data_IF_848134557903
#
_entry.id   IF_848134557903
#
_cell.length_a   1.000
_cell.length_b   1.000
_cell.length_c   1.000
_cell.angle_alpha   90.00
_cell.angle_beta   90.00
_cell.angle_gamma   90.00
#
_symmetry.space_group_name_H-M   'P 1'
#
loop_
_entity.id
_entity.type
_entity.pdbx_description
1 polymer ?
#
# COMPACT_ATOMS: atom_id res chain seq x y z
N UNK A 1 39.95 -19.18 -7.74
CA UNK A 1 39.04 -18.93 -9.18
C UNK A 1 38.37 -18.01 -8.20
N UNK A 2 38.50 -16.90 -8.35
CA UNK A 2 37.46 -16.05 -7.85
C UNK A 2 36.63 -15.08 -8.46
N UNK A 3 35.15 -15.60 -8.04
CA UNK A 3 33.70 -15.19 -9.00
C UNK A 3 34.04 -13.60 -8.85
N UNK A 4 34.37 -12.85 -10.29
CA UNK A 4 34.27 -11.43 -10.13
C UNK A 4 32.94 -11.18 -10.38
N UNK A 5 31.90 -10.65 -9.66
CA UNK A 5 30.47 -9.98 -9.94
C UNK A 5 31.25 -8.70 -10.62
N UNK A 6 30.15 -8.56 -11.61
CA UNK A 6 29.73 -7.21 -12.72
C UNK A 6 29.63 -6.00 -11.99
N UNK A 7 31.03 -4.64 -11.85
CA UNK A 7 30.82 -3.66 -11.41
C UNK A 7 29.73 -3.19 -12.99
N UNK A 8 28.87 -3.35 -12.82
CA UNK A 8 28.19 -1.66 -13.48
C UNK A 8 28.26 -0.21 -12.86
N UNK A 9 29.05 0.14 -13.94
CA UNK A 9 29.47 1.94 -13.48
C UNK A 9 28.03 2.22 -13.11
N UNK A 10 28.08 3.74 -12.16
CA UNK A 10 26.95 4.56 -11.75
C UNK A 10 25.48 4.29 -12.80
N UNK A 11 26.25 4.76 -13.80
CA UNK A 11 25.18 5.15 -14.75
C UNK A 11 24.65 4.19 -15.50
N UNK A 12 24.58 3.13 -15.60
CA UNK A 12 23.74 1.40 -16.39
C UNK A 12 23.39 1.38 -14.55
N UNK A 13 23.44 1.41 -13.54
CA UNK A 13 22.97 1.16 -12.56
C UNK A 13 21.73 1.95 -12.43
N UNK A 14 22.09 3.21 -12.66
CA UNK A 14 20.75 4.19 -12.57
C UNK A 14 19.50 4.11 -13.52
N UNK A 15 20.38 3.76 -14.84
CA UNK A 15 19.46 3.30 -16.11
C UNK A 15 18.45 2.13 -15.57
N UNK A 16 19.10 1.10 -15.68
CA UNK A 16 18.51 -0.11 -15.15
C UNK A 16 17.12 -0.43 -14.04
N UNK A 17 17.38 0.86 -12.95
CA UNK A 17 16.75 1.00 -12.15
C UNK A 17 15.05 1.68 -12.39
N UNK A 18 15.50 2.73 -13.40
CA UNK A 18 14.66 3.73 -14.11
C UNK A 18 13.72 2.86 -15.10
N UNK A 19 14.30 1.99 -15.70
CA UNK A 19 13.78 0.89 -16.62
C UNK A 19 13.01 -0.16 -16.02
N UNK A 20 13.43 -0.81 -14.48
CA UNK A 20 12.41 -1.77 -13.71
C UNK A 20 11.07 -0.85 -12.98
N UNK A 21 11.57 0.22 -12.99
CA UNK A 21 10.26 1.04 -12.13
C UNK A 21 9.01 1.72 -13.11
N UNK A 22 9.61 1.49 -14.58
CA UNK A 22 9.27 1.93 -15.38
C UNK A 22 8.18 0.36 -16.58
N UNK A 23 8.78 -0.75 -16.07
CA UNK A 23 8.36 -2.10 -16.52
C UNK A 23 7.19 -2.49 -15.99
N UNK A 24 6.22 -2.96 -16.78
CA UNK A 24 5.23 -3.48 -16.79
C UNK A 24 5.01 -4.80 -16.57
N UNK A 25 6.57 -5.37 -16.19
CA UNK A 25 6.84 -7.07 -16.38
C UNK A 25 6.20 -7.17 -14.56
N UNK A 26 4.94 -8.09 -14.25
CA UNK A 26 4.91 -8.20 -13.30
C UNK A 26 5.98 -8.84 -12.48
N UNK A 27 6.68 -9.69 -12.48
CA UNK A 27 7.84 -10.53 -12.50
C UNK A 27 8.76 -8.84 -11.66
N UNK A 28 9.37 -8.19 -12.26
CA UNK A 28 10.16 -7.08 -12.33
C UNK A 28 9.10 -5.68 -11.50
N UNK A 29 8.30 -6.25 -11.31
CA UNK A 29 7.10 -5.06 -11.04
C UNK A 29 7.06 -5.30 -8.96
N UNK A 30 6.61 -6.63 -9.17
CA UNK A 30 6.19 -7.31 -7.62
C UNK A 30 7.74 -7.00 -6.88
N UNK A 31 9.33 -7.84 -7.43
CA UNK A 31 10.46 -7.81 -6.77
C UNK A 31 10.65 -5.95 -6.54
N UNK A 32 10.54 -4.70 -7.42
CA UNK A 32 10.61 -3.37 -6.99
C UNK A 32 9.66 -3.45 -5.93
N UNK A 33 8.11 -3.57 -5.53
CA UNK A 33 7.68 -3.73 -4.88
C UNK A 33 8.10 -3.79 -3.37
N UNK A 34 8.39 -5.37 -3.54
CA UNK A 34 8.92 -6.18 -2.27
C UNK A 34 10.30 -5.05 -1.59
N UNK A 35 11.05 -4.44 -2.59
CA UNK A 35 12.25 -3.76 -2.50
C UNK A 35 11.83 -2.67 -1.52
N UNK A 36 11.06 -1.68 -2.07
CA UNK A 36 10.49 -0.43 -1.83
C UNK A 36 9.77 -0.79 -0.39
N UNK A 37 9.09 -1.53 0.02
CA UNK A 37 8.14 -1.53 1.77
C UNK A 37 9.29 -2.27 2.20
N UNK A 38 10.22 -2.91 1.68
CA UNK A 38 11.20 -3.71 2.94
C UNK A 38 12.62 -2.86 2.99
N UNK A 39 12.26 -1.61 2.50
CA UNK A 39 13.68 -0.17 2.70
C UNK A 39 12.66 0.62 3.67
N UNK A 40 11.50 1.15 3.39
CA UNK A 40 10.88 1.88 4.02
C UNK A 40 10.07 1.17 5.21
N UNK A 41 9.61 0.01 5.42
CA UNK A 41 9.10 -0.33 6.81
C UNK A 41 9.27 0.49 8.33
N UNK A 42 10.41 0.41 8.19
CA UNK A 42 10.38 1.20 9.72
C UNK A 42 9.96 2.70 9.56
N UNK A 43 10.08 3.34 8.16
CA UNK A 43 9.55 4.59 8.38
C UNK A 43 8.40 4.60 8.26
N UNK A 44 7.52 4.18 7.63
CA UNK A 44 6.34 3.66 7.35
C UNK A 44 5.76 3.39 9.20
N UNK A 45 5.97 2.11 9.84
CA UNK A 45 5.96 1.92 11.10
C UNK A 45 6.00 3.28 12.23
N UNK A 46 7.06 3.99 11.86
CA UNK A 46 6.88 4.88 12.84
C UNK A 46 5.68 6.09 12.92
N UNK A 47 5.40 6.24 11.59
CA UNK A 47 4.58 7.17 10.87
C UNK A 47 2.81 6.35 11.59
N UNK A 48 2.66 5.08 11.86
CA UNK A 48 1.56 4.40 12.16
C UNK A 48 0.31 4.97 13.25
N UNK A 49 0.85 6.10 14.03
CA UNK A 49 -0.10 6.86 14.77
C UNK A 49 -0.99 7.69 13.98
N UNK A 50 -0.15 8.33 12.86
CA UNK A 50 -1.02 9.62 11.76
C UNK A 50 -1.50 8.51 10.77
N UNK A 51 -1.24 7.18 9.98
CA UNK A 51 -1.80 6.52 9.44
C UNK A 51 -3.23 6.21 9.94
N UNK A 52 -3.18 5.76 11.23
CA UNK A 52 -4.52 5.37 11.57
C UNK A 52 -5.29 6.40 12.76
N UNK A 53 -4.80 7.32 12.75
CA UNK A 53 -5.76 8.62 12.49
C UNK A 53 -5.77 9.29 10.91
N UNK A 54 -5.39 9.11 10.11
CA UNK A 54 -5.60 9.63 8.30
C UNK A 54 -7.33 8.77 8.32
N UNK A 55 -6.76 7.22 8.54
CA UNK A 55 -7.32 5.97 7.69
C UNK A 55 -8.31 5.85 8.14
N UNK A 56 -8.67 5.83 9.80
CA UNK A 56 -9.48 5.22 10.35
C UNK A 56 -10.45 5.13 10.76
N UNK A 57 -11.32 5.63 10.60
CA UNK A 57 -12.60 5.89 9.80
C UNK A 57 -13.29 5.14 8.86
N UNK A 58 -12.21 4.81 7.53
CA UNK A 58 -12.29 4.00 6.20
C UNK A 58 -12.16 2.88 6.72
N UNK A 59 -11.11 2.40 7.73
CA UNK A 59 -10.36 1.31 8.12
C UNK A 59 -11.89 0.62 8.85
N UNK A 60 -12.47 1.01 9.84
CA UNK A 60 -13.47 0.45 10.40
C UNK A 60 -15.33 0.70 9.56
N UNK A 61 -14.97 1.59 8.64
CA UNK A 61 -15.89 0.99 7.30
C UNK A 61 -15.37 -0.25 6.88
N UNK A 62 -14.40 -0.24 6.08
CA UNK A 62 -14.13 -1.19 5.53
C UNK A 62 -14.52 -2.37 6.32
N UNK A 63 -14.15 -2.98 7.32
CA UNK A 63 -14.17 -3.82 8.28
C UNK A 63 -15.63 -4.26 8.66
N UNK A 64 -16.42 -2.86 8.76
CA UNK A 64 -17.91 -3.59 9.06
C UNK A 64 -18.55 -3.97 6.93
N UNK A 65 -17.67 -3.17 6.07
CA UNK A 65 -18.87 -3.77 4.63
C UNK A 65 -18.20 -5.39 4.56
N UNK A 66 -17.23 -5.62 5.21
CA UNK A 66 -16.59 -7.10 4.93
C UNK A 66 -16.84 -7.93 5.81
N UNK A 67 -17.85 -7.33 6.90
CA UNK A 67 -18.97 -8.18 7.92
C UNK A 67 -17.74 -8.84 8.87
N UNK A 68 -16.31 -8.26 9.29
CA UNK A 68 -15.53 -8.59 10.11
C UNK A 68 -15.89 -8.79 11.67
N UNK A 69 -16.38 -9.96 12.28
CA UNK A 69 -16.97 -9.72 13.35
C UNK A 69 -16.71 -11.24 14.33
N UNK A 70 -17.49 -11.35 15.42
CA UNK A 70 -16.99 -12.05 16.43
C UNK A 70 -16.92 -13.81 15.90
N UNK A 71 -15.65 -14.49 16.05
CA UNK A 71 -15.62 -15.67 15.74
C UNK A 71 -14.87 -16.12 13.99
N UNK A 72 -14.97 -14.84 13.32
CA UNK A 72 -14.48 -14.83 12.09
C UNK A 72 -13.17 -15.26 11.85
N UNK A 73 -12.79 -15.65 10.54
CA UNK A 73 -11.24 -15.81 10.04
C UNK A 73 -11.14 -14.87 9.03
N UNK A 74 -10.26 -14.09 9.04
CA UNK A 74 -9.91 -12.76 8.28
C UNK A 74 -8.27 -12.81 7.94
N UNK A 75 -9.00 -13.01 6.44
CA UNK A 75 -7.26 -12.70 5.77
C UNK A 75 -6.89 -10.99 5.42
N UNK A 76 -5.69 -10.65 5.60
CA UNK A 76 -5.42 -8.91 5.43
C UNK A 76 -4.20 -8.91 4.75
N UNK A 77 -4.73 -8.90 3.28
CA UNK A 77 -3.99 -8.53 2.35
C UNK A 77 -3.03 -7.24 2.30
N UNK A 78 -2.08 -7.48 2.10
CA UNK A 78 -1.02 -6.41 1.96
C UNK A 78 -0.95 -5.42 3.46
N UNK A 79 -1.00 -6.07 4.70
CA UNK A 79 -1.30 -5.62 5.81
C UNK A 79 -0.17 -4.47 6.37
N UNK A 80 1.09 -4.52 6.04
CA UNK A 80 1.78 -3.86 6.20
C UNK A 80 2.55 -4.50 7.43
N UNK A 81 2.36 -3.64 8.61
CA UNK A 81 3.16 -3.76 9.98
C UNK A 81 1.94 -4.00 10.68
N UNK A 82 0.70 -4.12 10.04
CA UNK A 82 -0.83 -4.81 10.77
C UNK A 82 -1.34 -4.14 11.59
N UNK A 83 -1.49 -2.10 11.34
CA UNK A 83 -2.69 -1.94 11.91
C UNK A 83 -4.24 -2.02 12.48
N UNK A 84 -4.34 -2.20 11.00
CA UNK A 84 -5.92 -2.71 10.59
C UNK A 84 -5.99 -4.00 10.93
N UNK A 85 -4.61 -5.14 11.01
CA UNK A 85 -5.14 -6.63 11.53
C UNK A 85 -5.48 -6.41 12.64
N UNK A 86 -4.59 -5.60 13.80
CA UNK A 86 -5.48 -5.71 14.88
C UNK A 86 -6.89 -5.13 15.52
N UNK A 87 -6.71 -4.07 14.51
CA UNK A 87 -8.33 -4.03 14.60
C UNK A 87 -9.19 -4.87 14.36
N UNK A 88 -8.95 -5.66 13.33
CA UNK A 88 -9.56 -6.69 12.86
C UNK A 88 -9.52 -8.26 13.79
N UNK A 89 -8.45 -8.58 14.40
CA UNK A 89 -8.16 -9.67 15.65
C UNK A 89 -8.97 -9.03 17.24
N UNK A 90 -8.93 -7.71 17.26
CA UNK A 90 -9.86 -7.04 18.37
C UNK A 90 -11.53 -7.38 17.84
N UNK A 91 -12.05 -7.32 16.77
CA UNK A 91 -13.20 -7.63 15.96
C UNK A 91 -14.01 -8.91 16.24
N UNK A 92 -12.85 -9.67 15.52
CA UNK A 92 -13.27 -11.15 15.81
C UNK A 92 -13.10 -12.03 16.92
N UNK A 93 -12.65 -11.37 17.81
CA UNK A 93 -12.53 -12.20 19.37
C UNK A 93 -11.61 -12.90 19.62
N UNK A 94 -11.30 -13.59 21.01
CA UNK A 94 -10.36 -14.59 20.96
C UNK A 94 -10.63 -16.32 20.46
N UNK A 95 -12.24 -16.16 19.95
CA UNK A 95 -12.61 -17.36 19.07
C UNK A 95 -12.59 -17.19 17.86
N UNK A 96 -11.90 -16.11 17.01
CA UNK A 96 -11.58 -15.36 15.57
C UNK A 96 -10.03 -15.51 15.43
N UNK A 97 -10.05 -15.32 13.85
CA UNK A 97 -8.81 -16.06 13.76
C UNK A 97 -8.34 -14.15 12.59
N UNK A 98 -6.84 -13.94 12.94
CA UNK A 98 -6.52 -13.20 11.76
C UNK A 98 -5.16 -13.64 11.05
N UNK A 99 -4.92 -13.27 9.92
CA UNK A 99 -4.15 -13.82 8.89
C UNK A 99 -3.51 -12.60 8.48
N UNK A 100 -2.57 -11.94 9.22
CA UNK A 100 -2.00 -10.74 8.32
C UNK A 100 -0.93 -11.25 7.27
N UNK A 101 -0.78 -10.51 6.18
CA UNK A 101 0.13 -10.94 4.93
C UNK A 101 0.60 -9.84 4.40
N UNK A 102 2.15 -9.91 3.87
CA UNK A 102 2.96 -9.42 3.24
C UNK A 102 3.85 -9.39 2.39
N UNK A 103 4.35 -8.91 1.29
CA UNK A 103 4.77 -9.44 0.78
C UNK A 103 6.66 -8.75 0.94
N UNK A 104 6.37 -7.59 2.08
CA UNK A 104 7.86 -7.46 2.43
C UNK A 104 8.40 -8.14 3.47
N UNK A 105 9.10 -9.09 4.21
CA UNK A 105 9.37 -9.14 5.27
C UNK A 105 9.26 -9.08 6.58
N UNK A 106 10.30 -7.46 6.34
CA UNK A 106 10.56 -6.29 7.17
C UNK A 106 8.93 -6.00 7.83
N UNK A 107 8.08 -5.79 7.04
CA UNK A 107 6.36 -5.36 7.58
C UNK A 107 6.27 -6.62 8.24
N UNK A 108 6.13 -7.65 8.05
CA UNK A 108 5.89 -8.99 8.23
C UNK A 108 6.42 -9.30 10.07
N UNK A 109 7.44 -8.89 9.96
CA UNK A 109 8.25 -9.03 10.96
C UNK A 109 7.49 -7.94 12.50
N UNK A 110 7.59 -6.99 12.07
CA UNK A 110 6.89 -5.64 12.37
C UNK A 110 5.67 -6.01 12.93
N UNK A 111 4.78 -6.34 11.82
CA UNK A 111 3.44 -6.83 12.53
C UNK A 111 2.81 -7.84 13.59
N UNK A 112 4.28 -9.24 13.56
CA UNK A 112 4.51 -9.67 14.64
C UNK A 112 4.80 -9.52 15.55
N UNK A 113 5.49 -8.63 15.69
CA UNK A 113 6.17 -7.76 16.72
C UNK A 113 5.24 -6.88 18.16
N UNK A 114 4.32 -6.40 17.06
CA UNK A 114 3.33 -4.98 17.03
C UNK A 114 2.51 -6.20 18.22
N UNK A 115 2.26 -7.35 17.34
CA UNK A 115 0.74 -8.05 17.84
C UNK A 115 1.60 -9.14 19.20
N UNK A 116 2.49 -9.59 19.65
CA UNK A 116 3.21 -9.85 20.77
C UNK A 116 3.44 -9.07 21.57
N UNK A 117 3.35 -7.58 21.30
CA UNK A 117 3.98 -6.48 22.61
C UNK A 117 2.21 -5.63 22.88
N UNK A 118 0.95 -6.51 22.15
CA UNK A 118 0.06 -5.85 22.61
C UNK A 118 -0.97 -7.42 22.94
N UNK A 119 0.05 -8.16 23.19
CA UNK A 119 -1.04 -9.44 23.87
C UNK A 119 -1.56 -10.00 22.78
N UNK A 120 -1.56 -9.87 21.70
CA UNK A 120 -2.65 -10.43 20.38
C UNK A 120 -2.34 -11.62 20.19
N UNK A 121 -3.49 -12.99 20.29
CA UNK A 121 -2.89 -14.21 20.35
C UNK A 121 -3.61 -14.70 19.21
N UNK A 122 -4.52 -13.76 18.78
CA UNK A 122 -5.20 -14.61 17.77
C UNK A 122 -5.10 -13.99 15.77
N UNK A 123 -3.74 -13.35 16.06
CA UNK A 123 -2.91 -12.80 15.10
C UNK A 123 -2.00 -13.66 14.49
N UNK A 124 -1.64 -14.11 13.33
CA UNK A 124 -0.80 -13.95 12.65
C UNK A 124 -0.05 -13.36 11.55
N UNK A 125 0.92 -12.66 11.26
CA UNK A 125 1.71 -12.82 10.42
C UNK A 125 2.81 -13.77 9.40
N UNK A 126 2.40 -13.31 7.89
CA UNK A 126 3.17 -14.22 7.26
C UNK A 126 3.58 -13.48 5.94
N UNK A 127 4.75 -13.84 5.56
CA UNK A 127 5.39 -12.52 4.28
C UNK A 127 4.34 -14.18 3.48
N UNK A 128 3.46 -13.21 2.21
CA UNK A 128 3.01 -13.70 1.29
C UNK A 128 2.67 -13.16 0.11
N UNK A 129 2.83 -13.84 -1.21
CA UNK A 129 1.95 -12.88 -2.37
C UNK A 129 1.05 -12.94 -2.27
N UNK A 130 0.29 -11.58 -2.70
CA UNK A 130 -1.53 -11.38 -2.77
C UNK A 130 -1.52 -12.22 -4.45
N UNK A 131 -0.72 -12.65 -5.17
CA UNK A 131 -0.92 -13.65 -6.94
C UNK A 131 -0.85 -14.76 -6.34
N UNK A 132 -0.64 -15.48 -5.58
CA UNK A 132 -0.22 -16.86 -5.10
C UNK A 132 -0.11 -16.94 -3.37
N UNK A 133 -1.51 -17.03 -3.04
CA UNK A 133 -1.98 -17.10 -1.64
C UNK A 133 -1.90 -18.77 -1.07
N UNK A 134 -0.64 -19.23 -0.35
CA UNK A 134 -0.52 -20.55 -0.11
C UNK A 134 -1.35 -21.12 1.19
N UNK A 135 -2.70 -20.88 1.48
CA UNK A 135 -3.51 -21.33 2.15
C UNK A 135 -4.45 -21.83 1.32
N UNK A 136 -5.22 -22.86 2.18
CA UNK A 136 -6.26 -23.26 1.57
C UNK A 136 -7.42 -22.94 1.05
N UNK A 137 -8.08 -23.21 -0.29
CA UNK A 137 -9.50 -22.66 -0.49
C UNK A 137 -10.63 -22.73 0.72
N UNK A 138 -11.06 -21.93 0.61
CA UNK A 138 -12.75 -21.38 1.41
C UNK A 138 -12.21 -21.36 2.91
N UNK A 139 -10.93 -21.05 3.10
CA UNK A 139 -10.54 -20.69 4.68
C UNK A 139 -10.98 -19.46 5.26
N UNK A 140 -11.16 -18.61 4.41
CA UNK A 140 -11.97 -17.37 5.43
C UNK A 140 -12.94 -16.73 5.04
N UNK A 141 -13.38 -15.79 6.56
CA UNK A 141 -15.01 -15.73 6.61
C UNK A 141 -14.84 -14.30 5.71
N UNK A 142 -13.66 -13.56 5.82
CA UNK A 142 -13.79 -11.84 5.27
C UNK A 142 -12.58 -12.29 4.63
N UNK A 143 -11.98 -10.71 3.45
CA UNK A 143 -10.74 -10.79 3.26
C UNK A 143 -10.77 -9.34 3.24
N UNK A 144 -9.69 -8.47 3.91
CA UNK A 144 -9.16 -7.27 3.86
C UNK A 144 -8.42 -6.79 3.05
N UNK A 145 -8.17 -4.90 2.69
CA UNK A 145 -7.03 -5.28 1.76
C UNK A 145 -7.10 -3.25 1.88
N UNK A 146 -6.26 -2.94 3.35
CA UNK A 146 -5.99 -1.13 3.02
C UNK A 146 -5.15 -0.97 2.21
N UNK A 147 -5.18 -0.07 1.00
CA UNK A 147 -4.31 0.39 0.35
C UNK A 147 -3.01 -0.58 -0.41
N UNK A 148 -3.92 -1.51 -0.64
CA UNK A 148 -2.50 -2.54 -1.06
C UNK A 148 -2.77 -2.85 -2.86
N UNK A 149 -4.28 -3.05 -2.85
CA UNK A 149 -4.92 -3.62 -4.41
C UNK A 149 -4.73 -2.46 -5.60
N UNK A 150 -4.46 -1.54 -5.38
CA UNK A 150 -3.75 -0.74 -6.48
C UNK A 150 -1.80 -0.59 -6.68
N UNK A 151 -1.23 -1.93 -6.05
CA UNK A 151 0.08 -2.10 -6.19
C UNK A 151 0.30 -3.54 -6.97
N UNK A 152 -0.81 -4.47 -6.64
CA UNK A 152 -0.55 -5.10 -6.82
C UNK A 152 -0.62 -5.63 -8.58
N UNK A 153 0.54 -6.14 -9.38
CA UNK A 153 0.68 -6.49 -10.68
C UNK A 153 0.01 -6.77 -11.65
N UNK A 154 -0.58 -8.27 -11.08
CA UNK A 154 -1.75 -8.66 -11.86
C UNK A 154 -3.07 -8.55 -10.88
N UNK A 155 -4.07 -7.72 -11.11
CA UNK A 155 -4.73 -7.76 -9.97
C UNK A 155 -5.87 -9.02 -10.37
N UNK A 156 -6.09 -9.23 -11.39
CA UNK A 156 -7.28 -9.81 -12.21
C UNK A 156 -6.80 -11.15 -10.85
N UNK A 157 -5.16 -11.87 -11.40
CA UNK A 157 -5.14 -12.86 -10.48
C UNK A 157 -4.72 -12.98 -8.73
N UNK A 158 -4.47 -11.75 -8.52
CA UNK A 158 -4.95 -11.82 -7.57
C UNK A 158 -6.30 -11.62 -6.62
N UNK A 159 -6.97 -10.68 -7.73
CA UNK A 159 -8.49 -10.61 -7.16
C UNK A 159 -9.14 -12.50 -7.78
N UNK A 160 -8.55 -13.66 -8.03
CA UNK A 160 -9.08 -14.65 -8.81
C UNK A 160 -8.50 -15.69 -7.10
N UNK A 161 -7.35 -15.45 -6.94
CA UNK A 161 -6.80 -15.58 -5.47
C UNK A 161 -7.71 -15.19 -4.25
N UNK A 162 -8.19 -14.02 -4.45
CA UNK A 162 -9.07 -14.21 -2.80
C UNK A 162 -9.98 -14.33 -2.82
N UNK A 163 -10.55 -14.72 -4.34
CA UNK A 163 -11.80 -15.68 -4.66
C UNK A 163 -11.93 -16.83 -4.32
N UNK A 164 -10.70 -17.72 -4.44
CA UNK A 164 -10.43 -18.88 -4.22
C UNK A 164 -10.35 -19.20 -2.79
N UNK A 165 -9.43 -18.49 -2.09
CA UNK A 165 -9.94 -18.30 0.05
C UNK A 165 -10.61 -17.93 0.11
N UNK A 166 -12.16 -17.10 -0.03
CA UNK A 166 -12.96 -16.71 0.51
C UNK A 166 -13.83 -17.93 0.05
N UNK A 167 -14.51 -17.86 1.28
CA UNK A 167 -15.17 -18.87 1.94
C UNK A 167 -16.79 -18.87 1.23
N UNK A 168 -17.99 -19.92 0.41
CA UNK A 168 -19.18 -19.11 0.26
C UNK A 168 -19.55 -18.61 1.30
N UNK A 169 -20.33 -17.27 0.21
CA UNK A 169 -20.85 -15.98 1.32
C UNK A 169 -20.08 -14.82 1.84
N UNK A 170 -18.80 -15.42 1.41
CA UNK A 170 -17.44 -14.64 2.65
C UNK A 170 -17.70 -12.96 1.88
N UNK A 171 -16.88 -12.03 2.27
CA UNK A 171 -16.90 -10.75 2.00
C UNK A 171 -15.19 -10.09 1.51
N UNK A 172 -15.22 -9.07 0.81
CA UNK A 172 -14.16 -8.70 0.49
C UNK A 172 -14.57 -7.53 0.61
N UNK A 173 -13.78 -6.61 1.81
CA UNK A 173 -13.17 -5.29 2.11
C UNK A 173 -11.81 -4.76 1.36
N UNK A 174 -12.22 -3.60 1.08
CA UNK A 174 -10.82 -2.65 0.58
C UNK A 174 -10.64 -1.25 0.52
N UNK A 175 -9.82 -0.68 0.31
CA UNK A 175 -9.57 0.76 0.71
C UNK A 175 -8.79 1.10 -0.67
N UNK A 176 -9.00 2.27 -1.23
CA UNK A 176 -8.19 2.74 -2.38
C UNK A 176 -8.24 4.20 -2.44
N UNK A 177 -7.18 4.36 -3.02
CA UNK A 177 -7.78 6.10 -3.30
C UNK A 177 -8.55 6.55 -4.39
N UNK A 178 -8.93 7.59 -4.43
CA UNK A 178 -9.81 8.08 -5.62
C UNK A 178 -8.76 9.12 -6.25
N UNK A 179 -9.51 9.68 -7.11
CA UNK A 179 -8.37 10.50 -8.39
C UNK A 179 -7.91 11.17 -7.02
N UNK A 180 -7.02 11.52 -8.39
CA UNK A 180 -5.38 12.45 -8.23
C UNK A 180 -5.83 13.69 -7.39
N UNK A 181 -6.92 14.71 -7.77
CA UNK A 181 -7.31 15.73 -7.58
C UNK A 181 -7.79 15.92 -5.89
N UNK A 182 -8.31 14.60 -5.77
CA UNK A 182 -8.53 14.55 -4.52
C UNK A 182 -7.88 14.05 -3.26
N UNK A 183 -6.66 14.05 -3.64
CA UNK A 183 -5.47 13.18 -2.84
C UNK A 183 -4.55 14.34 -3.34
N UNK A 184 -4.39 15.66 -2.80
CA UNK A 184 -3.53 16.18 -3.52
C UNK A 184 -1.79 16.10 -2.34
N UNK A 185 -2.07 15.39 -1.13
CA UNK A 185 -0.78 15.03 -0.60
C UNK A 185 -0.20 14.21 -1.52
N UNK A 186 -0.83 13.23 -1.73
CA UNK A 186 0.20 12.38 -3.12
C UNK A 186 0.70 12.64 -4.22
N UNK A 187 -0.64 13.44 -5.16
CA UNK A 187 -0.56 13.46 -6.20
C UNK A 187 0.18 14.65 -6.77
N UNK A 188 0.41 15.91 -5.69
CA UNK A 188 1.49 17.03 -5.94
C UNK A 188 2.76 16.46 -5.74
N UNK A 189 3.32 15.57 -4.59
CA UNK A 189 4.64 15.12 -4.87
C UNK A 189 5.14 14.26 -6.29
N UNK A 190 4.35 13.59 -6.26
CA UNK A 190 4.38 12.33 -7.71
C UNK A 190 4.40 13.39 -8.94
N UNK A 191 3.80 14.33 -8.99
CA UNK A 191 3.58 15.41 -10.09
C UNK A 191 4.87 16.06 -10.36
N UNK A 192 5.76 16.77 -9.16
CA UNK A 192 7.06 17.19 -9.15
C UNK A 192 7.86 16.72 -9.43
N UNK A 193 8.17 15.60 -8.44
CA UNK A 193 9.02 14.10 -9.24
C UNK A 193 9.13 14.15 -10.38
N UNK A 194 7.94 13.75 -11.02
CA UNK A 194 8.17 13.41 -12.72
C UNK A 194 8.21 14.58 -13.65
N UNK A 195 7.83 15.16 -13.22
CA UNK A 195 8.13 16.20 -14.05
C UNK A 195 10.25 16.80 -13.88
N UNK A 196 10.57 16.92 -12.91
CA UNK A 196 11.83 17.07 -12.14
C UNK A 196 12.96 15.82 -13.25
N UNK A 197 12.32 14.31 -12.90
CA UNK A 197 12.86 13.11 -13.07
C UNK A 197 12.46 12.98 -14.72
N UNK A 198 12.18 13.84 -15.43
CA UNK A 198 11.67 14.05 -16.95
C UNK A 198 11.10 12.47 -17.31
N UNK A 199 10.53 11.87 -16.25
CA UNK A 199 9.39 10.79 -16.07
C UNK A 199 8.05 11.00 -17.06
N UNK A 200 7.77 9.95 -17.98
CA UNK A 200 6.53 10.23 -19.12
C UNK A 200 5.70 9.44 -17.68
N UNK A 201 4.16 10.09 -18.44
CA UNK A 201 2.73 9.55 -17.43
C UNK A 201 2.62 8.29 -17.29
N UNK A 202 2.11 7.89 -16.29
CA UNK A 202 1.63 5.97 -16.19
C UNK A 202 1.62 5.45 -17.21
N UNK A 203 1.88 4.15 -17.78
CA UNK A 203 1.63 3.42 -18.58
C UNK A 203 -0.26 3.42 -18.39
N UNK A 204 -0.69 2.54 -19.85
CA UNK A 204 -2.31 1.79 -19.54
C UNK A 204 -2.29 0.70 -18.70
N UNK A 205 -2.89 1.09 -17.55
CA UNK A 205 -3.21 -0.43 -17.14
C UNK A 205 -1.48 -0.84 -15.39
N UNK A 206 -0.86 0.37 -15.92
CA UNK A 206 0.68 0.34 -14.83
C UNK A 206 -0.14 0.49 -13.58
N UNK A 207 0.13 -0.72 -12.25
CA UNK A 207 -0.05 -0.06 -11.08
C UNK A 207 0.29 0.91 -10.21
N UNK A 208 -0.44 1.72 -9.19
CA UNK A 208 -0.05 2.99 -8.76
C UNK A 208 -1.41 3.13 -7.75
N UNK A 209 -0.85 4.47 -7.11
CA UNK A 209 -1.90 4.87 -6.03
C UNK A 209 -3.30 5.25 -6.64
N UNK A 210 -3.38 5.59 -7.64
CA UNK A 210 -4.38 6.09 -8.49
C UNK A 210 -5.23 5.03 -9.61
N UNK A 211 -4.38 4.04 -9.87
CA UNK A 211 -4.80 3.02 -10.72
C UNK A 211 -6.18 2.63 -10.55
N UNK A 212 -6.67 2.29 -9.93
CA UNK A 212 -8.01 2.32 -9.15
C UNK A 212 -9.36 2.94 -8.74
N UNK A 213 -8.69 4.57 -8.81
CA UNK A 213 -9.34 5.84 -8.41
C UNK A 213 -10.42 6.52 -9.38
N UNK A 214 -10.57 6.32 -10.28
CA UNK A 214 -11.58 6.12 -11.21
C UNK A 214 -13.26 5.79 -11.00
N UNK A 215 -13.77 6.45 -10.99
CA UNK A 215 -15.23 6.27 -10.60
C UNK A 215 -14.99 4.59 -11.62
N UNK A 216 -15.93 3.52 -10.91
CA UNK A 216 -16.52 2.18 -11.24
C UNK A 216 -15.22 1.29 -11.47
N UNK A 217 -13.68 1.95 -11.23
CA UNK A 217 -12.80 1.18 -11.88
C UNK A 217 -12.22 -0.38 -10.81
N UNK A 218 -12.95 0.12 -9.74
CA UNK A 218 -12.40 -0.90 -8.43
C UNK A 218 -13.82 -1.95 -8.96
N UNK A 219 -15.20 -1.09 -8.90
CA UNK A 219 -16.65 -1.83 -9.11
C UNK A 219 -15.80 -3.01 -10.30
N UNK A 220 -15.81 -2.36 -11.11
CA UNK A 220 -15.59 -3.36 -12.77
C UNK A 220 -14.45 -4.12 -12.71
N UNK A 221 -13.11 -4.24 -12.12
CA UNK A 221 -12.30 -4.82 -11.34
C UNK A 221 -13.04 -6.13 -10.69
N UNK A 222 -13.47 -5.98 -9.53
CA UNK A 222 -14.74 -7.26 -8.78
C UNK A 222 -15.45 -7.81 -9.33
N UNK A 223 -16.39 -7.35 -10.41
CA UNK A 223 -17.08 -7.72 -10.87
C UNK A 223 -16.40 -8.53 -11.72
N UNK A 224 -15.38 -8.40 -13.01
CA UNK A 224 -14.51 -8.80 -13.56
C UNK A 224 -14.23 -10.10 -12.92
N UNK A 225 -13.93 -10.27 -11.58
CA UNK A 225 -13.34 -11.10 -10.84
C UNK A 225 -14.26 -11.92 -10.65
N UNK A 226 -15.65 -12.05 -10.93
CA UNK A 226 -16.53 -12.54 -10.58
C UNK A 226 -17.32 -12.63 -8.98
N UNK A 227 -16.83 -11.49 -8.28
CA UNK A 227 -17.60 -11.14 -6.90
C UNK A 227 -18.91 -10.56 -7.61
N UNK A 228 -19.90 -10.25 -6.56
CA UNK A 228 -21.71 -9.87 -6.62
C UNK A 228 -21.74 -9.45 -5.57
N UNK A 229 -22.85 -8.10 -5.87
CA UNK A 229 -23.18 -6.98 -4.36
C UNK A 229 -22.17 -6.26 -4.25
N UNK A 230 -21.32 -5.99 -5.23
CA UNK A 230 -20.00 -4.94 -5.58
C UNK A 230 -20.63 -4.02 -4.68
N UNK A 231 -19.78 -2.69 -3.53
CA UNK A 231 -20.47 -1.57 -3.14
C UNK A 231 -19.57 -0.69 -2.99
N UNK A 232 -18.94 0.44 -3.91
CA UNK A 232 -18.24 1.51 -3.75
C UNK A 232 -18.61 2.61 -2.57
N UNK A 233 -18.18 2.87 -1.62
CA UNK A 233 -17.99 4.42 -1.05
C UNK A 233 -17.14 5.09 -0.94
N UNK A 234 -17.44 6.36 -1.62
CA UNK A 234 -16.49 7.32 -1.37
C UNK A 234 -16.09 7.92 0.43
N UNK A 235 -14.99 7.79 1.09
CA UNK A 235 -15.01 8.70 2.21
C UNK A 235 -14.18 9.64 2.67
N UNK A 236 -14.72 10.72 2.81
CA UNK A 236 -13.45 11.79 3.41
C UNK A 236 -12.68 11.32 4.45
N UNK A 237 -11.12 11.19 4.28
CA UNK A 237 -10.22 11.00 4.98
C UNK A 237 -9.03 12.06 4.98
N UNK A 238 -8.81 13.46 5.77
CA UNK A 238 -8.16 14.31 5.48
C UNK A 238 -7.04 14.07 5.69
N UNK A 239 -5.72 13.95 5.78
CA UNK A 239 -4.56 13.75 6.39
C UNK A 239 -4.27 15.05 7.42
N UNK A 240 -3.87 15.21 8.00
CA UNK A 240 -4.19 15.96 9.96
C UNK A 240 -2.48 16.02 9.86
N UNK A 241 -1.74 17.07 9.18
CA UNK A 241 -0.27 17.16 10.20
C UNK A 241 0.30 19.02 10.92
N UNK A 242 1.03 18.94 11.56
CA UNK A 242 1.40 20.06 12.18
C UNK A 242 2.03 21.05 10.68
N UNK A 243 2.81 20.74 9.86
CA UNK A 243 2.78 21.42 8.77
C UNK A 243 2.98 21.06 7.74
N UNK A 244 3.19 20.97 6.05
CA UNK A 244 3.62 20.43 4.81
C UNK A 244 5.26 20.06 5.24
N UNK A 245 6.14 20.59 5.80
CA UNK A 245 7.49 20.00 6.27
C UNK A 245 7.34 18.51 6.32
N UNK A 246 6.10 18.20 8.04
CA UNK A 246 5.78 17.95 8.47
C UNK A 246 5.29 16.53 7.36
N UNK A 247 4.29 16.74 6.61
CA UNK A 247 3.65 16.19 5.24
C UNK A 247 4.87 15.18 4.28
N UNK A 248 5.99 16.48 3.83
CA UNK A 248 7.42 15.65 2.99
C UNK A 248 8.03 14.95 4.02
N UNK A 249 8.17 15.06 5.16
CA UNK A 249 8.67 13.93 5.99
C UNK A 249 8.34 12.59 5.93
N UNK A 250 6.70 12.58 6.51
CA UNK A 250 6.25 11.17 6.18
C UNK A 250 6.49 10.84 4.94
N UNK A 251 6.16 11.30 3.96
CA UNK A 251 6.44 11.08 2.62
C UNK A 251 7.72 10.77 2.27
N UNK A 252 8.39 11.31 2.82
CA UNK A 252 9.95 10.92 2.53
C UNK A 252 10.59 9.13 3.20
N UNK A 253 9.63 9.64 4.88
CA UNK A 253 9.90 7.97 5.30
C UNK A 253 9.39 6.44 5.36
N UNK A 254 8.29 7.01 4.00
CA UNK A 254 7.09 6.42 4.29
C UNK A 254 7.14 5.80 2.89
N UNK A 255 7.07 6.43 1.59
CA UNK A 255 6.71 6.60 0.39
C UNK A 255 8.40 5.95 -0.61
N UNK A 256 8.52 4.66 -0.28
CA UNK A 256 9.89 4.10 -1.47
C UNK A 256 9.98 4.42 -3.21
N UNK A 257 8.39 4.33 -3.50
CA UNK A 257 8.13 4.82 -4.69
C UNK A 257 8.87 6.46 -5.32
N UNK A 258 8.11 7.51 -4.62
CA UNK A 258 9.10 8.38 -4.78
C UNK A 258 10.82 8.73 -4.52
N UNK A 259 11.68 8.19 -3.73
CA UNK A 259 12.92 7.99 -4.13
C UNK A 259 13.32 7.03 -5.28
N UNK A 260 12.67 6.34 -5.64
CA UNK A 260 13.08 5.41 -6.95
C UNK A 260 12.40 6.37 -8.05
N UNK A 261 11.99 6.96 -7.72
CA UNK A 261 11.67 8.07 -9.20
C UNK A 261 12.48 9.09 -8.92
N UNK A 262 13.28 9.47 -8.01
CA UNK A 262 14.15 10.70 -7.97
C UNK A 262 15.49 9.87 -7.92
N UNK A 263 15.74 8.39 -8.32
CA UNK A 263 16.69 7.74 -8.36
C UNK A 263 17.87 8.47 -8.73
N UNK A 264 17.62 8.76 -10.21
CA UNK A 264 18.48 9.41 -11.34
C UNK A 264 18.98 11.05 -11.13
N UNK A 265 18.25 11.67 -10.25
CA UNK A 265 18.82 12.91 -9.97
C UNK A 265 19.79 12.75 -9.25
N UNK A 266 20.76 14.04 -8.87
CA UNK A 266 22.13 14.47 -8.04
C UNK A 266 21.06 14.39 -6.81
N UNK A 267 21.84 14.76 -5.98
CA UNK A 267 21.71 14.74 -4.16
C UNK A 267 21.08 16.40 -4.39
N UNK A 268 21.89 17.37 -4.80
CA UNK A 268 21.35 18.68 -5.13
C UNK A 268 20.09 18.65 -5.93
N UNK A 269 19.61 18.51 -6.66
CA UNK A 269 18.30 18.32 -7.85
C UNK A 269 17.60 17.51 -7.01
N UNK A 270 17.99 16.40 -5.89
CA UNK A 270 16.78 15.87 -5.33
C UNK A 270 16.23 16.98 -3.99
N UNK A 271 17.45 17.66 -3.25
CA UNK A 271 16.60 18.85 -2.18
C UNK A 271 15.48 19.46 -2.93
N UNK A 272 16.34 20.21 -3.88
CA UNK A 272 15.67 21.44 -4.77
C UNK A 272 14.22 21.03 -5.28
N UNK A 273 14.09 19.95 -5.44
CA UNK A 273 12.53 18.91 -5.80
C UNK A 273 11.98 18.53 -4.36
N UNK A 274 12.04 18.08 -3.27
CA UNK A 274 11.86 18.39 -2.18
C UNK A 274 11.15 19.78 -1.51
N UNK A 275 12.21 20.31 -1.25
CA UNK A 275 11.82 22.22 -1.74
C UNK A 275 10.61 22.76 -2.08
N UNK A 276 10.61 22.17 -3.61
CA UNK A 276 9.31 22.11 -3.91
C UNK A 276 7.70 21.41 -3.57
N UNK A 277 8.26 20.13 -3.73
CA UNK A 277 6.76 19.74 -2.83
C UNK A 277 6.79 20.96 -1.69
N UNK A 278 7.41 21.17 -0.85
CA UNK A 278 7.15 21.59 0.36
C UNK A 278 6.65 22.98 0.26
N UNK A 279 7.01 23.65 -0.53
CA UNK A 279 6.47 25.16 -0.67
C UNK A 279 4.65 24.81 -1.40
N UNK A 280 4.59 23.96 -2.35
CA UNK A 280 3.60 22.96 -3.63
C UNK A 280 2.19 22.76 -2.32
N UNK A 281 2.82 21.79 -1.01
CA UNK A 281 1.71 21.63 -0.18
C UNK A 281 1.92 22.75 1.01
N UNK A 282 2.70 23.57 1.09
CA UNK A 282 2.10 24.56 2.02
C UNK A 282 1.04 25.44 1.89
N UNK A 283 0.50 25.52 0.36
CA UNK A 283 -0.99 25.74 -0.27
C UNK A 283 -1.91 25.21 0.28
N UNK A 284 -1.77 23.99 0.98
CA UNK A 284 -3.06 23.31 1.86
C UNK A 284 -2.76 23.68 3.26
N UNK A 285 -2.15 24.69 3.62
CA UNK A 285 -1.85 24.62 5.38
C UNK A 285 -3.12 25.89 5.68
N UNK A 286 -3.49 25.21 6.99
CA UNK A 286 -4.73 26.28 7.12
C UNK A 286 -3.85 26.65 8.40
N UNK A 287 -5.19 27.60 9.04
CA UNK A 287 -4.93 27.56 10.81
C UNK A 287 -4.17 26.74 11.86
N UNK A 288 -5.20 25.41 11.62
CA UNK A 288 -4.64 24.34 12.35
C UNK A 288 -3.88 23.54 11.76
N UNK A 289 -3.06 23.91 10.52
CA UNK A 289 -1.88 22.87 10.54
C UNK A 289 -2.55 22.68 8.54
N UNK A 290 -1.29 21.41 8.32
CA UNK A 290 -1.93 21.07 7.14
C UNK A 290 -2.81 20.10 6.95
#
# INVERSE_FOLDING_TARGET
MSEQSPRFGPMKYKETMLERWQSIDPVIYRETMREQWQSTAEGWHRWIPVVGAWVGHATELMLDLAHVGAGGRVLDIAAGDGDQSLLAAARVGPTGFVLATDIAPKLVALASQTAREKGVENLEARVMDAENLTVDNEAFDAIICQLGLFFLPDLPRALSEIRRVLKPGGRVGGIVFSTPDKNPFLSVPISIIRRHAQLGPPLPGQPGPFSLGALGALDSALERAGFSEVLTRTVSAPLRMASAQECVRFERDSFGALHQMLAALTETARAEVWQEVERELGKYEGRDGF
#
